data_IF_508393033622
#
_entry.id   IF_508393033622
#
_cell.length_a   1.000
_cell.length_b   1.000
_cell.length_c   1.000
_cell.angle_alpha   90.00
_cell.angle_beta   90.00
_cell.angle_gamma   90.00
#
_symmetry.space_group_name_H-M   'P 1'
#
loop_
_entity.id
_entity.type
_entity.pdbx_description
1 polymer ?
#
# COMPACT_ATOMS: atom_id res chain seq x y z
N UNK A 1 22.41 36.27 16.79
CA UNK A 1 23.48 35.68 16.91
C UNK A 1 22.83 34.73 16.21
N UNK A 2 22.79 34.42 15.33
CA UNK A 2 22.89 33.34 14.12
C UNK A 2 23.23 32.20 14.60
N UNK A 3 22.64 30.92 14.80
CA UNK A 3 23.42 29.73 15.25
C UNK A 3 23.65 29.37 13.56
N UNK A 4 25.01 29.07 12.85
CA UNK A 4 24.85 28.58 11.93
C UNK A 4 24.94 27.12 12.38
N UNK A 5 23.79 26.36 12.28
CA UNK A 5 23.82 24.33 12.50
C UNK A 5 24.14 24.35 11.07
N UNK A 6 25.57 23.53 11.23
CA UNK A 6 26.45 22.87 10.20
C UNK A 6 25.28 21.99 10.04
N UNK A 7 25.48 21.59 8.59
CA UNK A 7 24.49 20.41 7.84
C UNK A 7 25.20 18.97 8.36
N UNK A 8 23.96 18.25 8.35
CA UNK A 8 24.60 16.92 8.95
C UNK A 8 25.38 16.04 7.93
N UNK A 9 26.14 15.39 8.51
CA UNK A 9 26.81 14.60 7.70
C UNK A 9 26.21 13.35 6.63
N UNK A 10 26.38 13.55 5.33
CA UNK A 10 25.78 12.22 4.86
C UNK A 10 25.22 11.18 5.72
N UNK A 11 26.58 10.54 5.45
CA UNK A 11 26.33 9.14 6.59
C UNK A 11 25.21 9.33 7.51
N UNK A 12 25.11 10.26 8.47
CA UNK A 12 24.36 10.47 9.96
C UNK A 12 22.73 10.97 8.96
N UNK A 13 22.32 11.43 7.81
CA UNK A 13 21.49 11.77 7.58
C UNK A 13 20.69 10.48 7.14
N UNK A 14 22.09 9.09 6.49
CA UNK A 14 21.29 8.23 5.22
C UNK A 14 20.94 7.44 6.66
N UNK A 15 21.38 7.11 8.11
CA UNK A 15 21.60 6.47 8.97
C UNK A 15 20.34 6.87 9.81
N UNK A 16 19.51 7.85 9.93
CA UNK A 16 18.53 8.56 10.07
C UNK A 16 17.28 8.16 10.23
N UNK A 17 17.52 8.30 8.44
CA UNK A 17 16.75 8.53 7.52
C UNK A 17 16.21 6.76 7.32
N UNK A 18 17.10 5.91 7.37
CA UNK A 18 17.01 4.97 7.22
C UNK A 18 16.12 4.04 8.58
N UNK A 19 16.65 4.56 9.68
CA UNK A 19 15.89 4.49 11.11
C UNK A 19 13.70 4.81 10.81
N UNK A 20 14.20 6.17 10.45
CA UNK A 20 12.61 6.84 10.39
C UNK A 20 11.92 6.14 9.50
N UNK A 21 12.25 4.97 7.92
CA UNK A 21 11.32 4.40 7.48
C UNK A 21 11.33 3.03 8.45
N UNK A 22 12.61 2.58 8.68
CA UNK A 22 12.14 1.21 9.18
C UNK A 22 11.01 1.80 10.37
N UNK A 23 11.13 2.28 11.06
CA UNK A 23 9.69 2.65 12.19
C UNK A 23 8.61 3.17 11.55
N UNK A 24 8.53 3.66 10.56
CA UNK A 24 7.01 4.47 9.84
C UNK A 24 6.36 3.32 9.15
N UNK A 25 7.50 2.77 8.69
CA UNK A 25 6.47 1.51 7.26
C UNK A 25 7.32 -0.06 7.37
N UNK A 26 8.38 0.04 8.38
CA UNK A 26 8.65 -1.76 8.84
C UNK A 26 9.86 -1.71 7.72
N UNK A 27 10.20 -0.73 6.75
CA UNK A 27 11.69 -1.39 6.03
C UNK A 27 11.84 -0.26 5.38
N UNK A 28 13.32 -0.56 5.06
CA UNK A 28 13.81 1.01 4.21
C UNK A 28 14.85 0.57 3.19
N UNK A 29 15.61 1.12 2.37
CA UNK A 29 16.34 0.97 0.77
C UNK A 29 17.20 -0.07 1.68
N UNK A 30 17.01 -1.14 0.67
CA UNK A 30 18.15 -2.87 0.76
C UNK A 30 19.24 -3.06 -0.02
N UNK A 31 18.25 -2.80 -1.39
CA UNK A 31 19.03 -3.20 -2.46
C UNK A 31 19.69 -1.91 -3.30
N UNK A 32 19.05 -0.29 -2.82
CA UNK A 32 19.76 0.42 -3.72
C UNK A 32 21.19 1.10 -2.94
N UNK A 33 21.72 1.62 -3.51
CA UNK A 33 23.18 1.60 -3.61
C UNK A 33 23.27 3.16 -3.37
N UNK A 34 24.25 3.82 -2.93
CA UNK A 34 24.48 5.17 -3.46
C UNK A 34 25.93 5.18 -3.16
N UNK A 35 26.05 6.55 -4.41
CA UNK A 35 27.75 6.59 -4.38
C UNK A 35 27.57 8.25 -4.24
N UNK A 36 28.31 8.72 -3.74
CA UNK A 36 29.01 10.10 -3.98
C UNK A 36 30.23 10.58 -5.10
N UNK A 37 29.68 11.00 -5.78
CA UNK A 37 31.14 11.70 -6.39
C UNK A 37 31.06 13.20 -6.13
N UNK A 38 32.75 13.62 -6.62
CA UNK A 38 32.78 15.16 -6.31
C UNK A 38 32.03 15.80 -7.72
N UNK A 39 32.73 17.39 -7.57
CA UNK A 39 31.67 18.29 -8.06
C UNK A 39 32.25 17.81 -9.67
N UNK A 40 33.69 18.09 -9.83
CA UNK A 40 34.32 17.56 -11.05
C UNK A 40 34.26 16.15 -12.19
N UNK A 41 34.41 14.96 -10.76
CA UNK A 41 33.03 13.64 -11.19
C UNK A 41 32.10 13.67 -11.55
N UNK A 42 31.13 14.72 -11.75
CA UNK A 42 30.03 14.90 -11.79
C UNK A 42 29.93 15.37 -13.22
N UNK A 43 30.57 16.41 -12.98
CA UNK A 43 30.50 17.22 -14.44
C UNK A 43 30.49 16.54 -15.41
N UNK A 44 31.90 16.20 -15.65
CA UNK A 44 32.19 14.60 -16.44
C UNK A 44 31.32 13.42 -16.92
N UNK A 45 30.28 13.15 -15.43
CA UNK A 45 29.80 12.15 -15.69
C UNK A 45 28.21 12.26 -16.38
N UNK A 46 27.74 13.79 -15.86
CA UNK A 46 26.56 14.13 -16.27
C UNK A 46 26.73 14.76 -18.15
N UNK A 47 27.61 15.03 -18.68
CA UNK A 47 28.40 15.23 -19.69
C UNK A 47 28.19 14.02 -20.52
N UNK A 48 28.91 12.91 -20.47
CA UNK A 48 28.75 12.01 -20.77
C UNK A 48 28.15 11.01 -20.90
N UNK A 49 26.95 11.48 -19.66
CA UNK A 49 25.88 10.38 -20.08
C UNK A 49 24.69 11.22 -20.84
N UNK A 50 24.62 12.91 -21.06
CA UNK A 50 23.64 13.79 -21.47
C UNK A 50 22.82 14.23 -20.23
N UNK A 51 23.11 14.03 -19.14
CA UNK A 51 22.24 14.56 -17.64
C UNK A 51 22.43 16.06 -17.67
N UNK A 52 21.04 16.84 -17.51
CA UNK A 52 20.93 18.14 -17.06
C UNK A 52 22.47 18.74 -16.18
N UNK A 53 23.10 19.35 -16.53
CA UNK A 53 24.34 19.62 -15.94
C UNK A 53 23.71 20.45 -14.43
N UNK A 54 22.54 21.05 -14.19
CA UNK A 54 22.15 21.08 -12.89
C UNK A 54 21.85 20.54 -11.57
N UNK A 55 21.07 19.28 -12.42
CA UNK A 55 20.82 18.11 -11.64
C UNK A 55 22.09 18.06 -10.88
N UNK A 56 22.03 17.44 -9.15
CA UNK A 56 22.46 16.96 -8.35
C UNK A 56 22.24 15.83 -7.62
N UNK A 57 21.72 15.02 -8.51
CA UNK A 57 21.48 13.68 -8.35
C UNK A 57 20.75 12.95 -9.65
N UNK A 58 21.11 11.78 -9.90
CA UNK A 58 20.96 10.67 -10.52
C UNK A 58 19.91 9.20 -9.62
N UNK A 59 19.15 8.81 -9.58
CA UNK A 59 19.01 7.05 -9.76
C UNK A 59 18.80 6.33 -10.90
N UNK A 60 19.08 5.22 -10.89
CA UNK A 60 19.07 4.33 -12.38
C UNK A 60 18.91 2.91 -11.42
N UNK A 61 17.21 2.76 -12.56
CA UNK A 61 15.99 1.68 -11.75
C UNK A 61 17.29 0.34 -12.09
N UNK A 62 17.53 0.25 -13.51
CA UNK A 62 18.58 -0.53 -13.91
C UNK A 62 19.22 -1.50 -12.95
N UNK A 63 19.63 -0.59 -11.96
CA UNK A 63 21.14 -1.37 -11.01
C UNK A 63 20.87 -0.71 -9.93
N UNK A 64 19.61 -0.19 -9.36
CA UNK A 64 19.16 0.56 -8.04
C UNK A 64 20.54 1.12 -7.63
N UNK A 65 20.70 2.58 -8.36
CA UNK A 65 21.98 3.05 -7.96
C UNK A 65 21.43 4.34 -8.29
N UNK A 66 21.50 5.10 -6.97
CA UNK A 66 21.81 6.38 -6.42
C UNK A 66 23.21 6.80 -6.95
N UNK A 67 23.09 8.20 -6.82
CA UNK A 67 24.38 8.95 -7.68
C UNK A 67 23.92 10.05 -6.90
N UNK A 68 24.53 10.90 -6.41
CA UNK A 68 24.64 12.18 -5.40
C UNK A 68 25.81 12.99 -5.84
N UNK A 69 25.90 13.89 -6.46
CA UNK A 69 27.07 15.58 -6.25
C UNK A 69 27.33 15.97 -4.83
N UNK A 70 28.27 15.20 -4.28
CA UNK A 70 28.90 16.08 -3.27
C UNK A 70 28.22 15.49 -1.60
N UNK A 71 28.37 16.15 -0.93
CA UNK A 71 26.99 16.46 0.48
C UNK A 71 26.33 16.78 -0.15
N UNK A 72 25.15 16.55 -1.07
CA UNK A 72 23.99 17.43 -0.85
C UNK A 72 22.97 16.17 -0.51
N UNK A 73 22.26 17.23 0.71
CA UNK A 73 21.04 15.97 1.51
C UNK A 73 19.84 16.18 0.53
N UNK A 74 19.44 16.97 -0.29
CA UNK A 74 17.96 16.99 -0.94
C UNK A 74 18.04 16.02 -2.29
N UNK A 75 19.65 15.58 -2.77
CA UNK A 75 19.77 14.93 -3.61
C UNK A 75 19.39 13.03 -3.09
N UNK A 76 20.08 13.11 -1.74
CA UNK A 76 20.49 12.21 -0.92
C UNK A 76 18.43 11.49 -0.76
N UNK A 77 17.89 12.50 -0.62
CA UNK A 77 16.63 12.37 -0.01
C UNK A 77 15.61 11.90 -1.05
N UNK A 78 16.00 12.74 -2.44
CA UNK A 78 15.13 12.25 -3.50
C UNK A 78 15.59 11.39 -4.37
N UNK A 79 17.28 10.68 -4.74
CA UNK A 79 17.37 9.77 -5.47
C UNK A 79 17.61 8.58 -4.25
N UNK A 80 17.93 8.75 -3.76
CA UNK A 80 18.22 7.38 -2.82
C UNK A 80 16.97 7.13 -2.20
N UNK A 81 16.13 7.86 -1.49
CA UNK A 81 15.09 7.45 -0.45
C UNK A 81 13.72 7.67 -1.36
N UNK A 82 13.45 8.26 -2.37
CA UNK A 82 12.76 8.92 -3.32
C UNK A 82 12.29 7.77 -3.82
N UNK A 83 13.49 7.88 -5.23
CA UNK A 83 13.35 7.21 -6.39
C UNK A 83 13.50 5.46 -6.01
N UNK A 84 14.69 5.11 -5.14
CA UNK A 84 15.35 3.85 -4.41
C UNK A 84 14.07 3.42 -3.52
N UNK A 85 13.47 4.20 -2.94
CA UNK A 85 12.36 3.18 -1.96
C UNK A 85 11.19 2.58 -2.63
N UNK A 86 10.95 3.76 -3.62
CA UNK A 86 9.95 3.69 -5.01
C UNK A 86 10.05 2.28 -5.36
N UNK A 87 11.27 2.09 -6.01
CA UNK A 87 12.02 1.14 -7.04
C UNK A 87 11.59 -0.31 -6.01
N UNK A 88 11.88 -0.01 -4.97
CA UNK A 88 12.16 -1.21 -4.31
C UNK A 88 10.68 -1.62 -3.60
N UNK A 89 10.01 -1.46 -3.06
CA UNK A 89 9.00 -1.06 -2.37
C UNK A 89 7.35 -0.86 -2.83
N UNK A 90 7.76 -0.38 -3.93
CA UNK A 90 5.98 -0.21 -4.78
C UNK A 90 5.88 -1.41 -5.48
N UNK A 91 4.82 -1.74 -6.34
CA UNK A 91 4.37 -2.55 -7.12
C UNK A 91 5.14 -2.26 -8.59
N UNK A 92 4.23 -1.21 -9.10
CA UNK A 92 4.89 -0.31 -9.73
C UNK A 92 6.45 0.22 -10.08
N UNK A 93 7.06 0.79 -9.20
CA UNK A 93 8.00 1.18 -9.08
C UNK A 93 9.16 -0.50 -9.25
N UNK A 94 9.15 -1.59 -8.62
CA UNK A 94 9.37 -3.13 -9.21
C UNK A 94 9.31 -3.20 -10.64
N UNK A 95 8.15 -3.42 -11.04
CA UNK A 95 7.71 -3.31 -12.58
C UNK A 95 9.07 -2.65 -13.05
N UNK A 96 9.03 -1.33 -13.08
CA UNK A 96 10.26 -0.63 -13.91
C UNK A 96 11.53 -1.29 -13.74
N UNK A 97 11.73 -1.31 -12.47
CA UNK A 97 13.41 -2.52 -12.55
C UNK A 97 13.48 -3.49 -13.06
N UNK A 98 12.02 -4.05 -13.19
CA UNK A 98 12.44 -5.60 -13.82
C UNK A 98 12.28 -5.65 -15.50
N UNK A 99 11.62 -4.59 -15.83
CA UNK A 99 11.28 -4.13 -17.66
C UNK A 99 12.95 -3.58 -17.77
N UNK A 100 13.89 -2.78 -16.78
CA UNK A 100 15.10 -2.47 -17.20
C UNK A 100 16.11 -3.31 -16.79
N UNK A 101 15.89 -4.26 -16.34
CA UNK A 101 16.91 -5.39 -15.92
C UNK A 101 16.69 -6.52 -17.33
N UNK A 102 15.09 -6.64 -17.35
CA UNK A 102 15.12 -7.56 -18.56
C UNK A 102 15.83 -7.33 -19.96
N UNK A 103 15.33 -5.47 -20.10
CA UNK A 103 15.88 -4.91 -21.45
C UNK A 103 17.83 -5.10 -21.59
N UNK A 104 18.26 -4.52 -20.01
CA UNK A 104 19.57 -5.01 -19.99
C UNK A 104 20.16 -6.29 -20.36
N UNK A 105 19.25 -7.67 -20.16
CA UNK A 105 19.88 -9.04 -20.24
C UNK A 105 19.94 -9.09 -21.97
N UNK A 106 18.46 -8.76 -22.44
CA UNK A 106 18.46 -8.88 -24.20
C UNK A 106 19.57 -8.10 -24.30
N UNK A 107 20.53 -6.98 -24.36
CA UNK A 107 21.36 -5.83 -24.82
C UNK A 107 22.49 -6.91 -24.95
N UNK A 108 22.75 -7.52 -23.41
CA UNK A 108 23.79 -7.96 -22.94
C UNK A 108 23.98 -9.59 -23.88
N UNK A 109 23.22 -9.77 -24.34
CA UNK A 109 23.01 -11.35 -24.94
C UNK A 109 23.39 -11.18 -26.51
N UNK A 110 22.55 -9.67 -27.26
CA UNK A 110 22.52 -9.10 -28.20
C UNK A 110 24.69 -8.87 -28.80
N UNK A 111 24.79 -8.31 -27.66
CA UNK A 111 26.37 -7.69 -27.50
C UNK A 111 27.06 -8.47 -27.25
N UNK A 112 27.22 -9.65 -26.98
CA UNK A 112 27.97 -10.48 -25.76
C UNK A 112 29.28 -10.78 -26.96
N UNK A 113 29.44 -10.60 -28.08
CA UNK A 113 30.14 -11.06 -28.98
C UNK A 113 30.86 -9.79 -29.95
N UNK A 114 31.15 -8.45 -29.21
CA UNK A 114 32.31 -7.70 -29.93
C UNK A 114 31.63 -6.78 -28.98
N UNK A 115 32.36 -5.32 -29.68
CA UNK A 115 32.19 -3.85 -29.03
C UNK A 115 30.91 -3.80 -29.99
N UNK A 116 30.36 -2.64 -29.22
CA UNK A 116 28.89 -1.89 -29.58
C UNK A 116 29.03 -0.58 -29.35
N UNK A 117 28.83 0.28 -30.19
CA UNK A 117 28.54 2.00 -30.21
C UNK A 117 26.87 2.09 -29.75
N UNK A 118 27.06 3.14 -29.03
CA UNK A 118 25.31 3.98 -28.19
C UNK A 118 24.58 4.23 -29.76
N UNK A 119 25.27 3.95 -31.00
CA UNK A 119 23.76 3.60 -32.00
C UNK A 119 23.50 2.83 -32.57
N UNK A 120 24.18 1.57 -32.18
CA UNK A 120 23.98 -0.03 -32.27
C UNK A 120 22.97 -0.13 -31.19
N UNK A 121 23.32 0.47 -30.08
CA UNK A 121 22.14 0.25 -28.87
C UNK A 121 20.84 0.70 -29.50
N UNK A 122 20.51 1.84 -29.53
CA UNK A 122 19.88 2.88 -30.66
C UNK A 122 18.75 1.88 -30.67
N UNK A 123 19.50 1.04 -32.27
CA UNK A 123 18.96 0.41 -33.31
C UNK A 123 18.65 -0.76 -32.84
N UNK A 124 19.28 -1.33 -31.84
CA UNK A 124 18.91 -2.48 -31.31
C UNK A 124 17.23 -1.91 -30.26
N UNK A 125 17.19 -1.02 -29.60
CA UNK A 125 16.06 -0.96 -28.75
C UNK A 125 14.80 -0.18 -29.64
N UNK A 126 14.59 0.02 -30.80
CA UNK A 126 14.02 0.69 -31.20
C UNK A 126 12.87 -0.51 -32.12
N UNK A 127 12.89 -1.95 -32.46
CA UNK A 127 11.88 -2.51 -32.64
C UNK A 127 11.91 -3.30 -31.52
N UNK A 128 12.41 -3.60 -30.42
CA UNK A 128 12.72 -4.46 -29.04
C UNK A 128 11.51 -3.94 -28.38
N UNK A 129 10.63 -4.97 -28.11
CA UNK A 129 9.42 -5.39 -27.61
C UNK A 129 9.82 -4.87 -26.00
N UNK A 130 10.66 -5.01 -25.48
CA UNK A 130 10.65 -5.02 -23.95
C UNK A 130 10.68 -3.55 -23.73
N UNK A 131 11.84 -2.56 -24.49
CA UNK A 131 12.11 -1.38 -24.65
C UNK A 131 10.91 -0.74 -24.80
N UNK A 132 9.54 -0.92 -26.04
CA UNK A 132 8.54 -0.25 -26.46
C UNK A 132 7.74 -0.47 -25.07
N UNK A 133 7.90 -1.51 -24.40
CA UNK A 133 6.95 -1.60 -23.16
C UNK A 133 7.45 -0.55 -21.76
N UNK A 134 8.75 -0.38 -22.02
CA UNK A 134 9.54 0.39 -20.75
C UNK A 134 9.08 1.77 -20.99
N UNK A 135 9.53 2.26 -22.45
CA UNK A 135 8.80 3.64 -23.01
C UNK A 135 7.46 4.00 -22.57
N UNK A 136 6.76 3.10 -22.76
CA UNK A 136 5.29 3.39 -22.48
C UNK A 136 5.32 3.07 -20.96
N UNK A 137 5.60 2.17 -20.13
CA UNK A 137 5.17 2.49 -19.26
C UNK A 137 5.83 3.88 -18.31
N UNK A 138 7.03 3.87 -18.55
CA UNK A 138 7.82 5.37 -18.17
C UNK A 138 6.77 6.56 -18.59
N UNK A 139 6.18 6.40 -19.80
CA UNK A 139 5.01 7.78 -20.06
C UNK A 139 4.21 7.95 -19.19
N UNK A 140 3.95 6.67 -18.79
CA UNK A 140 2.24 6.38 -18.22
C UNK A 140 2.71 6.62 -16.27
N UNK A 141 3.96 6.65 -15.64
CA UNK A 141 4.01 6.55 -14.81
C UNK A 141 5.13 7.30 -14.33
N UNK A 142 5.85 8.08 -15.04
CA UNK A 142 6.99 8.99 -14.60
C UNK A 142 6.83 10.17 -13.82
N UNK A 143 5.42 10.91 -14.19
CA UNK A 143 5.09 11.80 -12.78
C UNK A 143 4.73 11.57 -11.98
N UNK A 144 4.16 10.33 -11.30
CA UNK A 144 3.96 9.49 -9.90
C UNK A 144 5.44 9.62 -9.83
N UNK A 145 6.38 8.25 -10.08
CA UNK A 145 7.52 8.46 -9.86
C UNK A 145 8.12 9.87 -9.19
N UNK A 146 8.22 10.68 -10.01
CA UNK A 146 8.79 12.17 -9.21
C UNK A 146 8.11 12.63 -8.35
N UNK A 147 6.85 13.02 -8.54
CA UNK A 147 5.96 13.89 -7.62
C UNK A 147 5.92 12.71 -6.33
N UNK A 148 6.34 11.48 -5.91
CA UNK A 148 6.61 10.78 -4.94
C UNK A 148 8.18 10.59 -4.59
N UNK A 149 9.11 11.17 -5.51
CA UNK A 149 10.51 11.50 -4.90
C UNK A 149 10.56 13.19 -4.57
N UNK A 150 9.93 14.09 -4.54
CA UNK A 150 9.86 15.18 -4.92
C UNK A 150 9.35 15.52 -2.79
N UNK A 151 7.87 14.69 -3.63
CA UNK A 151 7.55 14.74 -1.88
C UNK A 151 7.52 14.22 -0.46
N UNK A 152 9.04 12.86 -1.06
CA UNK A 152 10.04 12.63 -0.35
C UNK A 152 10.85 13.28 0.39
N UNK A 153 11.50 14.34 -0.94
CA UNK A 153 12.70 15.11 -0.77
C UNK A 153 11.89 16.23 1.02
N UNK A 154 10.73 16.25 0.63
CA UNK A 154 9.69 17.23 1.41
C UNK A 154 9.42 16.52 2.58
N UNK A 155 9.74 15.81 2.65
CA UNK A 155 9.18 14.83 4.19
C UNK A 155 10.66 14.97 4.76
N UNK A 156 11.50 14.44 4.18
CA UNK A 156 12.65 13.94 5.37
C UNK A 156 13.61 15.69 5.61
N UNK A 157 13.42 16.71 4.26
CA UNK A 157 13.90 18.28 4.73
C UNK A 157 13.12 18.73 6.27
N UNK A 158 11.66 18.29 6.27
CA UNK A 158 11.18 18.68 7.36
C UNK A 158 11.67 17.89 8.77
N UNK A 159 12.26 16.63 8.79
CA UNK A 159 12.80 15.85 9.71
C UNK A 159 14.36 16.36 9.98
N UNK A 160 14.75 17.13 9.29
CA UNK A 160 15.96 17.06 9.37
C UNK A 160 16.58 18.97 9.43
N UNK A 161 15.45 19.81 10.05
CA UNK A 161 15.56 21.27 9.50
C UNK A 161 15.87 21.99 8.71
N UNK A 162 16.01 21.00 7.22
CA UNK A 162 16.89 21.57 6.28
C UNK A 162 14.96 21.54 4.85
N UNK A 163 14.35 22.68 5.37
CA UNK A 163 12.96 23.46 4.72
C UNK A 163 13.23 24.39 4.06
N UNK A 164 14.16 25.09 4.46
CA UNK A 164 14.12 26.42 3.78
C UNK A 164 15.05 25.83 2.10
N UNK A 165 15.96 24.95 2.50
CA UNK A 165 17.11 24.50 1.00
C UNK A 165 15.97 23.87 0.21
N UNK A 166 15.05 23.28 1.20
CA UNK A 166 13.53 22.51 -0.20
C UNK A 166 13.11 23.71 -0.44
N UNK A 167 12.64 24.65 -0.15
CA UNK A 167 11.67 25.74 -0.25
C UNK A 167 12.26 26.47 -1.61
N UNK A 168 13.54 26.65 -1.28
CA UNK A 168 14.12 27.30 -3.04
C UNK A 168 13.99 26.56 -4.15
N UNK A 169 13.98 25.44 -3.51
CA UNK A 169 14.23 24.66 -5.16
C UNK A 169 12.59 24.23 -5.43
N UNK A 170 11.41 24.21 -4.39
CA UNK A 170 10.37 24.01 -5.35
C UNK A 170 9.88 25.60 -5.61
N UNK A 171 10.21 26.57 -4.79
CA UNK A 171 9.59 27.70 -5.94
C UNK A 171 10.36 27.78 -7.01
N UNK A 172 10.94 27.01 -7.87
CA UNK A 172 11.71 26.61 -9.25
C UNK A 172 10.63 25.86 -9.69
N UNK A 173 9.80 25.36 -9.21
CA UNK A 173 8.43 24.10 -9.80
C UNK A 173 7.47 25.22 -10.54
N UNK A 174 6.80 25.10 -11.11
CA UNK A 174 5.78 25.71 -12.37
C UNK A 174 4.40 24.79 -12.75
N UNK A 175 3.46 25.31 -13.02
CA UNK A 175 2.34 24.37 -13.93
C UNK A 175 1.86 23.09 -12.74
N UNK A 176 1.72 22.22 -13.86
CA UNK A 176 0.68 21.00 -13.09
C UNK A 176 2.21 20.12 -12.26
N UNK A 177 3.37 20.06 -12.46
CA UNK A 177 4.08 19.66 -11.40
C UNK A 177 3.91 20.08 -10.34
N UNK A 178 4.06 21.33 -9.95
CA UNK A 178 3.75 22.10 -9.07
C UNK A 178 2.39 21.65 -8.09
N UNK A 179 1.41 21.48 -8.61
CA UNK A 179 -0.05 21.32 -8.45
C UNK A 179 0.11 19.65 -7.72
N UNK A 180 0.68 18.77 -8.59
CA UNK A 180 0.89 18.14 -8.42
C UNK A 180 1.41 17.09 -6.98
N UNK A 181 2.97 17.65 -6.82
CA UNK A 181 3.40 17.54 -5.45
C UNK A 181 2.29 18.47 -4.14
N UNK A 182 1.86 19.87 -4.33
CA UNK A 182 1.30 20.28 -3.74
C UNK A 182 -0.07 19.17 -2.74
N UNK A 183 -0.67 18.28 -4.16
CA UNK A 183 -1.90 17.34 -4.15
C UNK A 183 -1.14 16.14 -2.89
N UNK A 184 0.26 15.91 -3.03
CA UNK A 184 0.69 15.11 -2.16
C UNK A 184 0.90 15.38 -0.89
N UNK A 185 1.56 16.59 -0.72
CA UNK A 185 2.01 17.28 0.51
C UNK A 185 0.31 17.27 1.23
N UNK A 186 -0.79 18.36 0.54
CA UNK A 186 -1.71 18.50 1.33
C UNK A 186 -2.73 17.13 1.63
N UNK A 187 -2.46 16.15 0.98
CA UNK A 187 -2.85 14.21 1.21
C UNK A 187 -2.19 14.38 2.27
N UNK A 188 -0.91 13.79 2.91
CA UNK A 188 0.15 13.70 3.88
C UNK A 188 -0.61 14.75 4.95
N UNK A 189 -0.71 16.23 5.26
CA UNK A 189 -1.24 16.76 6.18
C UNK A 189 -2.55 16.72 6.61
N UNK A 190 -3.39 16.00 5.64
CA UNK A 190 -4.67 15.56 6.20
C UNK A 190 -4.71 13.86 6.51
N UNK A 191 -4.11 12.94 5.89
CA UNK A 191 -4.13 11.81 5.88
C UNK A 191 -2.71 10.91 7.23
N UNK A 192 -1.64 12.10 7.28
CA UNK A 192 -0.28 11.37 7.59
C UNK A 192 0.20 10.44 6.56
N UNK A 193 1.80 10.73 6.95
CA UNK A 193 3.04 10.30 6.31
C UNK A 193 2.63 8.63 5.65
N UNK A 194 2.03 7.65 6.81
CA UNK A 194 1.57 6.49 6.25
C UNK A 194 0.85 6.08 5.25
N UNK A 195 -0.52 7.02 5.68
CA UNK A 195 -1.33 6.55 4.62
C UNK A 195 -1.16 7.61 3.05
N UNK A 196 -0.08 8.29 2.71
CA UNK A 196 0.29 8.78 1.65
C UNK A 196 1.37 8.04 1.21
N UNK A 197 2.10 7.30 2.01
CA UNK A 197 3.09 5.83 1.55
C UNK A 197 2.11 4.79 0.76
N UNK A 198 0.99 4.60 1.41
CA UNK A 198 0.12 3.57 1.03
C UNK A 198 -0.66 4.10 -0.74
N UNK A 199 -1.35 4.97 -0.27
CA UNK A 199 -1.96 5.74 -1.08
C UNK A 199 -0.86 5.60 -2.66
N UNK A 200 0.05 5.55 -2.74
CA UNK A 200 1.65 5.81 -3.73
C UNK A 200 1.92 4.72 -4.08
N UNK A 201 0.81 3.50 -3.99
CA UNK A 201 0.89 1.93 -3.89
C UNK A 201 2.54 0.98 -3.25
N UNK A 202 3.37 1.87 -1.65
CA UNK A 202 3.86 1.25 -1.77
C UNK A 202 3.66 -0.38 -0.71
N UNK A 203 4.29 -0.88 -0.25
CA UNK A 203 4.24 -2.61 0.49
C UNK A 203 3.64 -1.83 1.81
N UNK A 204 2.50 -2.30 2.43
CA UNK A 204 2.09 -2.56 3.34
C UNK A 204 2.64 -3.41 4.61
N UNK A 205 3.73 -3.22 5.49
CA UNK A 205 3.78 -4.36 6.31
C UNK A 205 2.79 -3.94 7.49
N UNK A 206 1.29 -4.67 7.70
CA UNK A 206 0.22 -4.04 8.30
C UNK A 206 0.95 -5.20 9.99
N UNK A 207 1.09 -4.30 10.85
CA UNK A 207 0.66 -4.63 12.01
C UNK A 207 0.07 -3.71 12.84
N UNK A 208 -0.37 -4.22 13.89
CA UNK A 208 -0.99 -3.23 14.87
C UNK A 208 -0.55 -2.09 14.94
N UNK A 209 0.65 -2.21 15.75
CA UNK A 209 0.92 -0.67 15.99
C UNK A 209 0.98 0.29 15.39
N UNK A 210 1.37 -0.17 13.34
CA UNK A 210 1.42 0.75 12.17
C UNK A 210 -0.17 0.93 12.02
N UNK A 211 -0.93 0.37 12.20
CA UNK A 211 -2.58 0.60 11.66
C UNK A 211 -2.95 1.49 12.39
N UNK A 212 -2.74 1.11 13.89
CA UNK A 212 -2.89 2.18 14.67
C UNK A 212 -2.59 3.51 15.00
N UNK A 213 -1.15 4.21 14.29
CA UNK A 213 -0.62 5.46 14.04
C UNK A 213 -1.66 5.95 12.67
N UNK A 214 -1.72 4.81 11.65
CA UNK A 214 -2.21 5.32 10.60
C UNK A 214 -3.81 5.38 10.99
N UNK A 215 -4.77 5.14 12.07
CA UNK A 215 -6.40 5.14 12.06
C UNK A 215 -6.29 6.72 13.13
N UNK A 216 -4.84 7.10 13.86
CA UNK A 216 -4.58 8.33 15.10
C UNK A 216 -4.58 9.48 13.78
N UNK A 217 -3.86 9.15 12.95
CA UNK A 217 -3.63 10.31 12.01
C UNK A 217 -4.32 10.51 10.77
N UNK A 218 -5.71 9.36 10.59
CA UNK A 218 -6.69 9.71 9.47
C UNK A 218 -8.46 10.42 10.55
N UNK A 219 -8.55 9.61 11.70
CA UNK A 219 -9.72 9.86 12.49
C UNK A 219 -9.47 10.70 13.51
N UNK A 220 -7.99 10.69 14.32
CA UNK A 220 -7.76 11.88 14.99
C UNK A 220 -8.56 11.58 16.13
N UNK A 221 -8.91 13.00 16.54
CA UNK A 221 -9.94 13.01 17.69
C UNK A 221 -11.24 11.75 17.98
N UNK A 222 -11.60 11.46 16.66
CA UNK A 222 -12.72 10.90 16.22
C UNK A 222 -12.63 9.22 16.87
N UNK A 223 -11.51 9.11 17.47
CA UNK A 223 -11.37 7.68 17.73
C UNK A 223 -11.48 7.69 19.19
N UNK A 224 -11.65 8.65 19.82
CA UNK A 224 -12.06 8.43 21.51
C UNK A 224 -13.65 7.92 21.43
N UNK A 225 -14.40 7.78 20.56
CA UNK A 225 -15.81 7.66 20.54
C UNK A 225 -15.98 6.16 19.92
N UNK A 226 -14.69 5.48 20.11
CA UNK A 226 -14.97 3.82 19.05
C UNK A 226 -14.98 2.96 20.09
N UNK A 227 -15.63 1.80 20.75
CA UNK A 227 -15.34 1.05 21.44
C UNK A 227 -14.54 0.26 21.17
N UNK A 228 -14.27 -0.44 20.05
CA UNK A 228 -13.17 -1.07 19.95
C UNK A 228 -12.72 -1.21 18.02
N UNK A 229 -11.33 -1.59 17.84
CA UNK A 229 -10.93 -1.28 16.08
C UNK A 229 -10.40 -3.05 16.07
N UNK A 230 -10.28 -3.63 15.34
CA UNK A 230 -9.74 -4.81 14.92
C UNK A 230 -9.24 -4.40 13.46
N UNK A 231 -8.20 -5.26 13.48
CA UNK A 231 -7.23 -5.60 12.06
C UNK A 231 -7.18 -6.73 12.03
N UNK A 232 -8.49 -6.77 11.09
CA UNK A 232 -8.54 -8.40 9.96
C UNK A 232 -8.17 -8.59 8.65
N UNK A 233 -8.77 -9.18 7.83
CA UNK A 233 -8.57 -9.35 6.62
C UNK A 233 -6.89 -10.37 6.03
N UNK A 234 -6.40 -10.03 5.00
CA UNK A 234 -5.30 -11.03 4.36
C UNK A 234 -3.86 -10.81 4.93
N UNK A 235 -3.97 -9.23 5.35
CA UNK A 235 -2.57 -8.65 5.42
C UNK A 235 -1.55 -9.22 4.80
N UNK A 236 -1.41 -9.11 3.61
CA UNK A 236 -0.47 -9.17 2.13
C UNK A 236 0.10 -7.87 1.83
N UNK A 237 1.08 -7.91 1.26
CA UNK A 237 2.03 -6.36 1.57
C UNK A 237 1.15 -5.63 0.21
N UNK A 238 0.88 -6.24 -0.56
CA UNK A 238 0.08 -5.06 -1.73
C UNK A 238 -1.14 -5.46 -1.61
N UNK A 239 -2.27 -5.97 -0.84
CA UNK A 239 -3.42 -6.00 -0.47
C UNK A 239 -3.82 -4.41 0.62
N UNK A 240 -5.47 -4.40 0.35
CA UNK A 240 -5.52 -3.24 1.35
C UNK A 240 -5.90 -3.64 2.89
N UNK A 241 -5.71 -2.72 3.32
CA UNK A 241 -5.95 -3.22 5.29
C UNK A 241 -7.27 -2.95 5.53
N UNK A 242 -7.72 -4.13 6.15
CA UNK A 242 -9.17 -4.17 6.28
C UNK A 242 -9.26 -4.03 7.84
N UNK A 243 -9.90 -3.12 7.98
CA UNK A 243 -10.31 -2.18 9.54
C UNK A 243 -11.91 -2.75 9.75
N UNK A 244 -12.02 -3.51 10.91
CA UNK A 244 -13.44 -3.55 11.17
C UNK A 244 -13.68 -2.25 12.72
N UNK A 245 -15.09 -1.46 13.07
CA UNK A 245 -14.92 -0.39 14.23
C UNK A 245 -16.06 -0.31 14.15
N UNK A 246 -16.52 -0.56 15.68
CA UNK A 246 -17.71 0.15 16.54
C UNK A 246 -17.20 0.87 17.15
N UNK A 247 -18.40 1.93 16.46
CA UNK A 247 -18.12 3.53 17.62
C UNK A 247 -18.86 4.39 16.76
N UNK A 248 -19.39 5.11 17.31
CA UNK A 248 -21.03 6.23 17.22
C UNK A 248 -20.10 6.93 15.95
N UNK A 249 -20.64 7.89 14.94
CA UNK A 249 -20.41 8.49 14.06
C UNK A 249 -19.18 8.27 13.28
N UNK A 250 -18.16 7.12 13.12
CA UNK A 250 -17.18 7.30 12.83
C UNK A 250 -17.27 6.94 11.15
N UNK A 251 -16.94 7.49 10.18
CA UNK A 251 -17.04 7.56 8.93
C UNK A 251 -16.61 6.19 8.19
N UNK A 252 -16.89 5.67 7.40
CA UNK A 252 -16.67 4.18 6.71
C UNK A 252 -15.45 5.10 5.48
N UNK A 253 -14.37 4.37 4.98
CA UNK A 253 -13.45 4.53 4.22
C UNK A 253 -13.19 3.30 3.53
N UNK A 254 -13.68 3.55 1.93
CA UNK A 254 -13.26 2.43 0.97
C UNK A 254 -12.52 3.04 0.13
N UNK A 255 -11.37 2.43 -0.32
CA UNK A 255 -9.98 3.08 -1.30
C UNK A 255 -9.06 1.43 -1.80
N UNK A 256 -8.37 2.04 -2.36
CA UNK A 256 -7.11 0.46 -3.03
C UNK A 256 -6.39 0.28 -1.79
N UNK A 257 -6.18 1.37 -0.95
CA UNK A 257 -5.10 0.76 0.06
C UNK A 257 -5.52 0.50 1.42
N UNK A 258 -7.06 1.15 2.33
CA UNK A 258 -7.46 0.23 3.00
C UNK A 258 -8.94 0.50 3.08
N UNK A 259 -9.63 -0.06 3.58
CA UNK A 259 -10.88 -0.94 3.75
C UNK A 259 -11.48 -0.55 5.33
N UNK A 260 -12.35 0.60 5.71
CA UNK A 260 -12.78 0.45 7.17
C UNK A 260 -14.58 0.53 6.93
N UNK A 261 -14.48 -0.56 7.68
CA UNK A 261 -16.29 -1.09 7.74
C UNK A 261 -16.41 -0.17 9.41
N UNK A 262 -17.42 0.58 9.17
CA UNK A 262 -17.96 0.99 10.99
C UNK A 262 -19.51 1.12 10.83
N UNK A 263 -19.27 0.84 12.18
CA UNK A 263 -20.94 0.27 12.81
C UNK A 263 -21.37 1.11 14.20
N UNK A 264 -22.11 1.76 14.09
CA UNK A 264 -22.85 1.91 15.55
C UNK A 264 -23.40 0.84 16.23
N UNK A 265 -23.23 1.03 17.88
CA UNK A 265 -22.84 0.04 19.00
C UNK A 265 -24.57 -0.55 18.50
N UNK A 266 -25.46 0.29 18.59
CA UNK A 266 -26.97 -0.88 17.71
C UNK A 266 -26.95 -1.71 16.57
N UNK A 267 -26.18 -1.20 15.48
CA UNK A 267 -25.79 -1.89 14.39
C UNK A 267 -25.20 -3.28 14.43
N UNK A 268 -24.60 -3.17 15.00
CA UNK A 268 -23.68 -3.78 15.28
C UNK A 268 -24.14 -4.88 16.32
N UNK A 269 -25.15 -4.46 17.38
CA UNK A 269 -25.71 -5.93 18.26
C UNK A 269 -26.87 -6.07 17.45
N UNK A 270 -27.44 -5.73 16.13
CA UNK A 270 -28.73 -6.14 15.51
C UNK A 270 -27.87 -7.52 14.64
N UNK A 271 -26.99 -6.80 13.86
CA UNK A 271 -25.89 -7.79 13.19
C UNK A 271 -25.55 -8.74 13.73
N UNK A 272 -24.75 -8.38 15.04
CA UNK A 272 -24.59 -10.12 15.82
C UNK A 272 -25.44 -10.88 15.94
N UNK A 273 -26.72 -10.14 16.43
CA UNK A 273 -27.92 -11.49 16.73
C UNK A 273 -28.22 -11.77 15.43
N UNK A 274 -27.56 -11.76 14.17
CA UNK A 274 -28.33 -12.03 12.91
C UNK A 274 -27.28 -12.69 12.43
N UNK A 275 -25.84 -13.48 13.02
CA UNK A 275 -24.77 -13.68 12.35
C UNK A 275 -24.29 -13.34 11.44
N UNK A 276 -24.61 -12.73 11.01
CA UNK A 276 -24.08 -11.76 9.67
C UNK A 276 -22.27 -11.89 9.55
N UNK A 277 -21.96 -12.33 8.46
CA UNK A 277 -20.91 -12.41 8.69
C UNK A 277 -19.77 -11.49 8.08
N UNK A 278 -19.97 -10.20 8.23
CA UNK A 278 -19.68 -9.32 8.47
C UNK A 278 -19.26 -8.51 9.54
N UNK A 279 -19.96 -9.60 10.26
CA UNK A 279 -19.93 -9.28 12.22
C UNK A 279 -19.09 -10.42 12.43
N UNK A 280 -19.26 -11.55 12.20
CA UNK A 280 -18.77 -12.69 12.82
C UNK A 280 -17.42 -12.81 12.53
N UNK A 281 -16.91 -12.44 11.15
CA UNK A 281 -15.39 -12.96 10.70
C UNK A 281 -14.28 -12.04 11.29
N UNK A 282 -14.58 -10.99 11.33
CA UNK A 282 -13.57 -9.80 12.43
C UNK A 282 -13.50 -9.63 13.82
N UNK A 283 -14.55 -10.28 14.16
CA UNK A 283 -14.81 -11.11 15.93
C UNK A 283 -14.18 -11.99 15.95
N UNK A 284 -13.80 -13.14 14.80
CA UNK A 284 -13.09 -14.35 15.40
C UNK A 284 -11.94 -14.22 14.66
N UNK A 285 -11.69 -13.46 13.20
CA UNK A 285 -10.37 -13.65 12.65
C UNK A 285 -9.52 -12.11 12.93
N UNK A 286 -10.29 -11.33 13.35
CA UNK A 286 -9.23 -10.14 14.11
C UNK A 286 -8.66 -9.53 14.90
N UNK A 287 -7.78 -9.22 15.12
CA UNK A 287 -6.37 -8.90 16.26
C UNK A 287 -7.41 -7.00 16.64
N UNK A 288 -7.13 -7.09 17.96
CA UNK A 288 -7.97 -5.60 18.65
C UNK A 288 -6.30 -4.67 18.28
N UNK A 289 -6.84 -3.44 17.97
CA UNK A 289 -5.81 -2.09 17.81
C UNK A 289 -6.03 -1.60 18.80
N UNK A 290 -7.12 -1.60 18.72
CA UNK A 290 -7.70 -0.20 20.33
C UNK A 290 -9.21 -0.58 20.69
N UNK A 291 -9.20 -0.04 22.01
CA UNK A 291 -10.57 0.12 22.59
C UNK A 291 -10.52 -0.70 23.90
N UNK A 292 -12.30 -1.38 24.38
CA UNK A 292 -12.45 -2.30 25.48
C UNK A 292 -12.08 -3.43 24.65
N UNK A 293 -11.02 -4.21 25.39
CA UNK A 293 -10.93 -5.46 25.35
C UNK A 293 -12.14 -6.64 25.89
N UNK A 294 -12.35 -5.88 26.90
CA UNK A 294 -13.40 -6.74 28.14
C UNK A 294 -14.77 -6.68 26.92
N UNK A 295 -14.87 -5.65 26.87
CA UNK A 295 -16.43 -5.59 25.68
C UNK A 295 -16.26 -6.74 24.56
N UNK A 296 -15.21 -6.33 23.66
CA UNK A 296 -14.66 -7.14 22.93
C UNK A 296 -15.05 -8.76 23.00
N UNK A 297 -14.38 -8.58 23.89
CA UNK A 297 -14.72 -10.76 24.59
C UNK A 297 -15.90 -10.83 25.08
N UNK A 298 -16.50 -10.14 26.08
CA UNK A 298 -17.78 -10.39 26.19
C UNK A 298 -18.53 -10.26 24.49
N UNK A 299 -18.42 -9.74 23.15
CA UNK A 299 -19.08 -9.61 22.22
C UNK A 299 -19.34 -10.85 21.70
N UNK A 300 -17.86 -11.41 21.70
CA UNK A 300 -17.48 -12.74 20.80
C UNK A 300 -18.31 -14.21 21.83
N UNK A 301 -18.06 -13.88 23.08
CA UNK A 301 -18.73 -14.69 24.25
C UNK A 301 -20.23 -14.62 23.54
N UNK A 302 -21.34 -13.56 23.60
CA UNK A 302 -22.21 -13.31 23.24
C UNK A 302 -22.89 -13.90 21.94
N UNK A 303 -21.97 -14.09 20.81
CA UNK A 303 -22.08 -14.94 19.48
C UNK A 303 -21.89 -16.01 19.53
N UNK A 304 -21.00 -16.29 19.99
CA UNK A 304 -20.82 -17.94 20.74
C UNK A 304 -22.25 -18.76 21.15
N UNK A 305 -22.71 -17.91 22.40
CA UNK A 305 -23.75 -18.96 22.87
C UNK A 305 -25.24 -18.23 23.05
N UNK A 306 -25.59 -17.61 21.84
CA UNK A 306 -26.53 -16.59 21.71
C UNK A 306 -27.32 -18.14 20.39
N UNK A 307 -28.90 -18.16 21.12
CA UNK A 307 -29.61 -19.13 20.40
C UNK A 307 -29.77 -18.81 18.64
N UNK A 308 -29.50 -19.54 18.14
CA UNK A 308 -29.97 -19.84 16.38
C UNK A 308 -31.52 -19.28 16.04
N UNK A 309 -31.52 -18.75 15.50
CA UNK A 309 -33.00 -17.94 15.43
C UNK A 309 -33.09 -18.14 13.46
N UNK A 310 -34.71 -18.48 13.37
CA UNK A 310 -35.20 -18.26 12.29
C UNK A 310 -34.87 -16.58 11.75
N UNK A 311 -34.88 -15.80 12.14
CA UNK A 311 -34.98 -14.60 11.80
C UNK A 311 -33.11 -14.20 10.68
N UNK A 312 -32.48 -15.27 11.76
CA UNK A 312 -30.95 -15.15 11.51
C UNK A 312 -30.64 -16.12 10.15
N UNK A 313 -31.35 -17.19 9.93
CA UNK A 313 -31.18 -17.92 8.77
C UNK A 313 -31.75 -17.26 7.65
N UNK A 314 -33.07 -16.83 7.70
CA UNK A 314 -33.92 -15.91 6.93
C UNK A 314 -33.15 -14.42 6.30
N UNK A 315 -32.31 -14.16 7.11
CA UNK A 315 -31.57 -12.78 7.07
C UNK A 315 -30.29 -13.23 6.27
N UNK A 316 -29.26 -14.42 6.84
CA UNK A 316 -28.90 -14.52 5.80
C UNK A 316 -28.86 -15.18 4.52
N UNK A 317 -30.18 -15.54 4.35
CA UNK A 317 -30.97 -16.44 2.80
C UNK A 317 -30.93 -15.20 1.82
N UNK A 318 -31.68 -13.81 2.99
CA UNK A 318 -31.93 -13.01 2.06
C UNK A 318 -30.81 -11.86 1.53
N UNK A 319 -29.64 -11.83 2.36
CA UNK A 319 -28.48 -11.80 2.13
C UNK A 319 -27.79 -12.19 0.94
N UNK A 320 -27.74 -13.44 0.45
CA UNK A 320 -27.10 -13.95 -0.25
C UNK A 320 -27.88 -13.46 -1.63
N UNK A 321 -29.31 -13.50 -1.81
CA UNK A 321 -29.73 -13.04 -2.46
C UNK A 321 -29.21 -11.79 -3.36
N UNK A 322 -29.41 -10.68 -2.09
CA UNK A 322 -28.90 -8.97 -2.32
C UNK A 322 -27.69 -8.81 -3.19
N UNK A 323 -26.50 -10.11 -2.20
CA UNK A 323 -24.98 -9.62 -2.79
C UNK A 323 -24.89 -10.38 -4.37
N UNK A 324 -26.16 -11.37 -4.93
CA UNK A 324 -26.56 -12.04 -5.90
C UNK A 324 -26.97 -11.24 -7.42
N UNK A 325 -27.88 -10.56 -6.25
CA UNK A 325 -28.27 -9.62 -7.46
C UNK A 325 -27.00 -8.26 -7.95
N UNK A 326 -26.36 -7.99 -6.59
CA UNK A 326 -25.17 -6.79 -7.12
C UNK A 326 -24.12 -7.39 -7.87
N UNK A 327 -23.66 -8.37 -7.72
CA UNK A 327 -22.61 -9.14 -8.46
C UNK A 327 -22.95 -9.29 -9.85
N UNK A 328 -24.47 -9.26 -10.11
CA UNK A 328 -24.63 -9.02 -11.82
C UNK A 328 -24.97 -7.76 -12.02
N UNK A 329 -24.59 -6.73 -11.51
CA UNK A 329 -24.55 -5.29 -11.98
C UNK A 329 -22.93 -4.89 -12.25
N UNK A 330 -22.31 -6.16 -11.89
CA UNK A 330 -20.85 -6.03 -12.73
C UNK A 330 -20.15 -7.21 -13.95
N UNK A 331 -19.35 -7.16 -14.70
CA UNK A 331 -19.45 -7.77 -16.05
C UNK A 331 -18.80 -8.92 -15.72
N UNK A 332 -19.23 -9.60 -16.15
CA UNK A 332 -18.95 -11.59 -16.12
C UNK A 332 -17.67 -11.60 -15.65
N UNK A 333 -15.96 -11.25 -16.47
CA UNK A 333 -15.17 -11.59 -15.68
C UNK A 333 -14.59 -10.53 -14.82
N UNK A 334 -15.20 -9.84 -14.27
CA UNK A 334 -15.09 -8.56 -13.23
C UNK A 334 -14.50 -9.15 -12.15
N UNK A 335 -13.29 -8.42 -10.82
CA UNK A 335 -12.97 -8.70 -9.62
C UNK A 335 -14.48 -8.73 -8.96
N UNK A 336 -15.09 -7.11 -9.21
CA UNK A 336 -16.45 -6.75 -8.59
C UNK A 336 -17.22 -8.08 -8.70
N UNK A 337 -17.48 -8.69 -9.51
CA UNK A 337 -18.70 -9.56 -9.81
C UNK A 337 -18.26 -11.12 -8.75
N UNK A 338 -16.81 -11.55 -9.23
CA UNK A 338 -16.09 -12.68 -8.24
C UNK A 338 -16.62 -11.99 -6.70
N UNK A 339 -15.93 -11.36 -6.23
CA UNK A 339 -16.52 -10.54 -5.03
C UNK A 339 -17.89 -10.92 -4.54
N UNK A 340 -18.88 -10.26 -4.97
CA UNK A 340 -20.13 -10.02 -4.77
C UNK A 340 -20.71 -12.11 -5.31
N UNK A 341 -20.31 -12.51 -5.86
CA UNK A 341 -20.37 -13.94 -5.88
C UNK A 341 -19.92 -14.72 -4.58
N UNK A 342 -18.45 -14.54 -3.52
CA UNK A 342 -17.81 -14.65 -3.21
C UNK A 342 -18.97 -14.34 -1.65
N UNK A 343 -19.28 -13.37 -1.47
CA UNK A 343 -20.15 -13.00 -0.10
C UNK A 343 -21.54 -13.44 -0.15
N UNK A 344 -22.18 -14.06 -2.15
CA UNK A 344 -23.10 -14.20 -1.92
C UNK A 344 -23.57 -15.99 -1.37
N UNK A 345 -22.17 -16.47 -1.49
CA UNK A 345 -21.60 -17.33 -1.23
C UNK A 345 -21.90 -18.07 0.19
N UNK A 346 -21.00 -17.11 0.97
CA UNK A 346 -20.66 -17.39 2.32
C UNK A 346 -22.25 -16.89 2.74
N UNK A 347 -22.66 -15.73 2.77
CA UNK A 347 -23.86 -15.49 3.24
C UNK A 347 -25.02 -17.04 3.44
N UNK A 348 -25.14 -17.61 1.94
CA UNK A 348 -26.05 -18.61 1.72
C UNK A 348 -25.59 -19.81 3.04
N UNK A 349 -23.95 -20.04 2.69
CA UNK A 349 -23.21 -21.08 3.36
C UNK A 349 -23.46 -20.86 5.16
N UNK A 350 -23.57 -19.86 5.52
CA UNK A 350 -24.01 -19.36 7.05
C UNK A 350 -25.78 -19.85 7.05
N UNK A 351 -26.27 -18.95 6.39
CA UNK A 351 -27.75 -19.88 6.91
C UNK A 351 -27.98 -21.16 6.64
N UNK A 352 -27.69 -22.04 5.70
CA UNK A 352 -27.40 -23.53 5.42
C UNK A 352 -26.88 -24.33 6.86
N UNK A 353 -25.60 -23.66 7.50
CA UNK A 353 -24.95 -24.64 8.79
C UNK A 353 -26.24 -23.49 9.88
N UNK A 354 -26.85 -22.90 10.02
CA UNK A 354 -27.28 -22.13 11.09
C UNK A 354 -28.57 -23.24 11.42
N UNK A 355 -29.20 -23.49 9.99
CA UNK A 355 -30.16 -24.91 9.77
C UNK A 355 -29.89 -25.69 10.67
N UNK A 356 -28.73 -26.13 10.44
CA UNK A 356 -28.51 -27.71 10.52
C UNK A 356 -27.25 -27.33 12.02
N UNK A 357 -27.63 -26.24 12.90
CA UNK A 357 -27.27 -25.90 14.62
C UNK A 357 -25.77 -25.73 14.62
N UNK A 358 -25.27 -25.77 13.52
CA UNK A 358 -23.87 -25.19 13.07
C UNK A 358 -23.42 -23.82 13.19
N UNK A 359 -22.49 -23.21 14.10
CA UNK A 359 -22.14 -21.91 14.31
C UNK A 359 -20.48 -21.67 13.40
N UNK A 360 -20.62 -21.35 12.14
CA UNK A 360 -19.02 -21.32 11.42
C UNK A 360 -19.21 -19.57 11.69
N UNK A 361 -17.88 -19.22 12.23
CA UNK A 361 -17.54 -17.99 12.10
C UNK A 361 -16.90 -16.99 11.70
N UNK A 362 -16.10 -17.54 10.94
CA UNK A 362 -15.04 -17.25 9.83
C UNK A 362 -15.81 -17.21 8.11
N UNK A 363 -15.23 -16.43 7.47
CA UNK A 363 -15.73 -17.05 6.13
C UNK A 363 -14.43 -17.83 5.70
N UNK A 364 -13.38 -17.53 5.68
CA UNK A 364 -12.49 -19.17 5.69
C UNK A 364 -13.13 -20.36 5.85
N UNK A 365 -13.94 -20.53 7.06
CA UNK A 365 -14.44 -21.71 7.18
C UNK A 365 -15.31 -22.32 7.02
N UNK A 366 -16.33 -20.97 6.54
CA UNK A 366 -17.72 -21.16 5.56
C UNK A 366 -17.11 -21.64 4.49
N UNK A 367 -16.16 -21.40 3.84
CA UNK A 367 -15.70 -21.58 2.34
C UNK A 367 -14.95 -23.00 2.42
N UNK A 368 -14.39 -23.41 3.58
CA UNK A 368 -14.10 -24.56 3.67
C UNK A 368 -14.98 -25.77 3.74
N UNK A 369 -16.27 -25.66 4.60
CA UNK A 369 -16.92 -26.52 5.05
C UNK A 369 -17.76 -26.66 3.53
N UNK A 370 -17.80 -25.88 2.35
CA UNK A 370 -18.26 -26.12 0.72
C UNK A 370 -17.43 -27.66 0.77
N UNK A 371 -16.47 -27.63 0.65
CA UNK A 371 -15.29 -29.13 0.09
C UNK A 371 -15.25 -30.23 1.10
N UNK A 372 -15.65 -30.53 2.53
CA UNK A 372 -16.51 -31.40 2.73
C UNK A 372 -17.42 -32.01 2.57
N UNK A 373 -18.81 -30.68 2.17
CA UNK A 373 -19.91 -31.56 2.29
C UNK A 373 -20.17 -31.93 0.45
N UNK A 374 -19.08 -31.59 -0.63
CA UNK A 374 -18.74 -31.52 -1.31
C UNK A 374 -17.98 -33.03 -2.08
N UNK A 375 -17.39 -33.63 -0.63
CA UNK A 375 -16.63 -34.85 -0.77
C UNK A 375 -17.31 -36.28 0.18
N UNK A 376 -18.24 -35.10 0.98
CA UNK A 376 -19.48 -36.43 1.73
C UNK A 376 -20.30 -36.98 0.74
N UNK A 377 -20.76 -35.66 -0.48
CA UNK A 377 -21.63 -36.40 -1.07
C UNK A 377 -21.33 -37.25 -2.37
N UNK A 378 -20.16 -37.33 -2.60
CA UNK A 378 -19.04 -38.47 -3.37
C UNK A 378 -19.04 -39.26 -2.75
N UNK A 379 -19.14 -39.58 -0.91
CA UNK A 379 -18.71 -40.77 -0.48
C UNK A 379 -19.94 -41.51 0.30
N UNK A 380 -21.09 -40.73 -0.12
CA UNK A 380 -22.47 -41.31 -0.37
C UNK A 380 -22.87 -41.83 -1.58
N UNK A 381 -22.22 -41.92 -2.67
CA UNK A 381 -22.59 -42.63 -3.88
C UNK A 381 -21.57 -43.18 -4.08
N UNK A 382 -20.44 -44.22 -3.56
CA UNK A 382 -20.03 -45.26 -2.99
C UNK A 382 -20.60 -46.44 -2.34
#
# INVERSE_FOLDING_TARGET
MQVQTQAPQIRTLLDSSNNFYQDLLGYKPEQTSLEKISESQWNEFSKTRGLNPNSSGVYLPRNQKSIIREENPLSLFHEYFGHGLYCEQSLTGRRLVELEKKLLEEEKKEFSKGKFTLEDIKKFRQPNQTFQELDEFERQNLELYEVFAIWTEYLLSGEYNLREDFEGKYDSLSGQEKEAVDSIINFSKSYGNLATFYAQGMARRTTVARVKRLLEDIYKDKLKDVRFVLLYGSRKEFSDIDVFMVGNEIPRIKNDWIDVVSYSEGEFEEKRRLFDVEISDPLFSGEIILGDKIYFERQRGLLVQQPITDKAIKYNLQEAENQKKYAYDFPEDSEGRKMGLSYTATSRFMAENLRKGKRIFTKKDLLYSKRALAEDDKLLQL
#
